data_IF_046636513528
#
_entry.id   IF_046636513528
#
_cell.length_a   1.000
_cell.length_b   1.000
_cell.length_c   1.000
_cell.angle_alpha   90.00
_cell.angle_beta   90.00
_cell.angle_gamma   90.00
#
_symmetry.space_group_name_H-M   'P 1'
#
loop_
_entity.id
_entity.type
_entity.pdbx_description
1 polymer ?
#
# COMPACT_ATOMS: atom_id res chain seq x y z
N UNK A 1 -25.30 19.76 -13.08
CA UNK A 1 -24.97 18.78 -12.97
C UNK A 1 -23.62 18.46 -13.63
N UNK A 2 -22.27 18.58 -13.45
CA UNK A 2 -21.83 17.94 -14.24
C UNK A 2 -21.15 16.47 -13.76
N UNK A 3 -21.20 16.23 -15.12
CA UNK A 3 -20.27 14.25 -15.13
C UNK A 3 -19.10 14.04 -14.68
N UNK A 4 -18.11 12.97 -13.87
CA UNK A 4 -16.83 12.67 -13.72
C UNK A 4 -16.46 12.82 -14.46
N UNK A 5 -15.45 13.66 -15.70
CA UNK A 5 -14.40 13.60 -16.56
C UNK A 5 -13.22 13.81 -16.13
N UNK A 6 -12.06 13.07 -16.72
CA UNK A 6 -11.14 13.40 -16.28
C UNK A 6 -10.38 14.67 -16.20
N UNK A 7 -9.43 15.15 -15.47
CA UNK A 7 -9.23 16.57 -15.13
C UNK A 7 -7.86 16.85 -15.50
N UNK A 8 -7.49 17.25 -16.52
CA UNK A 8 -5.66 17.43 -16.76
C UNK A 8 -5.29 19.08 -16.06
N UNK A 9 -4.84 18.93 -14.97
CA UNK A 9 -5.22 20.51 -14.32
C UNK A 9 -3.67 21.02 -14.76
N UNK A 10 -4.05 22.35 -15.88
CA UNK A 10 -2.94 23.52 -16.06
C UNK A 10 -1.75 23.77 -14.97
N UNK A 11 -2.55 23.27 -13.17
CA UNK A 11 -1.72 24.11 -12.32
C UNK A 11 -1.28 22.91 -11.10
N UNK A 12 -0.18 22.18 -11.55
CA UNK A 12 0.44 21.11 -10.63
C UNK A 12 0.02 21.30 -9.19
N UNK A 13 0.27 22.66 -8.70
CA UNK A 13 -0.53 22.83 -7.01
C UNK A 13 -1.86 22.29 -6.79
N UNK A 14 -2.68 22.92 -7.44
CA UNK A 14 -4.03 22.20 -7.47
C UNK A 14 -4.15 20.85 -7.59
N UNK A 15 -3.59 20.46 -8.37
CA UNK A 15 -3.43 18.44 -8.68
C UNK A 15 -3.49 18.36 -7.36
N UNK A 16 -1.84 18.67 -6.87
CA UNK A 16 -1.30 18.05 -5.47
C UNK A 16 -2.54 18.02 -4.41
N UNK A 17 -3.20 19.51 -4.31
CA UNK A 17 -4.32 19.35 -3.18
C UNK A 17 -5.54 18.58 -3.62
N UNK A 18 -5.98 18.31 -4.46
CA UNK A 18 -6.66 17.25 -4.76
C UNK A 18 -6.72 15.89 -4.61
N UNK A 19 -5.53 15.66 -5.32
CA UNK A 19 -4.52 14.18 -5.20
C UNK A 19 -4.69 13.97 -3.56
N UNK A 20 -4.23 14.73 -2.72
CA UNK A 20 -3.78 14.78 -1.56
C UNK A 20 -5.25 14.65 -0.57
N UNK A 21 -6.32 15.32 -0.69
CA UNK A 21 -7.35 15.56 -0.09
C UNK A 21 -8.07 14.15 -0.83
N UNK A 22 -7.99 13.53 -1.97
CA UNK A 22 -8.95 12.09 -2.01
C UNK A 22 -8.06 11.09 -0.83
N UNK A 23 -6.89 10.76 -0.98
CA UNK A 23 -5.67 10.18 -0.32
C UNK A 23 -6.35 9.95 1.15
N UNK A 24 -6.24 11.68 1.99
CA UNK A 24 -7.13 11.45 3.52
C UNK A 24 -8.40 11.06 3.08
N UNK A 25 -9.08 11.59 2.00
CA UNK A 25 -10.97 10.57 2.06
C UNK A 25 -10.55 9.13 1.96
N UNK A 26 -9.53 8.72 1.47
CA UNK A 26 -9.84 7.21 0.87
C UNK A 26 -9.08 6.53 2.58
N UNK A 27 -8.24 7.20 2.95
CA UNK A 27 -7.64 6.27 4.04
C UNK A 27 -8.20 6.75 5.87
N UNK A 28 -9.52 7.28 5.57
CA UNK A 28 -10.76 7.76 6.62
C UNK A 28 -8.93 8.61 7.50
N UNK A 29 -8.40 9.72 6.76
CA UNK A 29 -7.42 10.18 7.29
C UNK A 29 -6.32 9.74 8.12
N UNK A 30 -6.39 8.79 7.74
CA UNK A 30 -4.80 7.73 8.39
C UNK A 30 -3.75 8.28 7.23
N UNK A 31 -3.86 8.71 6.03
CA UNK A 31 -2.64 9.03 5.15
C UNK A 31 -3.36 10.29 4.69
N UNK A 32 -2.54 11.90 5.25
CA UNK A 32 -3.05 13.08 5.05
C UNK A 32 -2.51 13.74 3.45
N UNK A 33 -1.36 13.11 3.30
CA UNK A 33 -0.95 13.38 1.68
C UNK A 33 0.25 12.24 1.37
N UNK A 34 0.18 12.34 0.21
CA UNK A 34 1.07 11.50 -0.55
C UNK A 34 2.15 12.09 -1.74
N UNK A 35 1.43 13.63 -1.85
CA UNK A 35 2.09 14.14 -2.90
C UNK A 35 2.80 15.46 -1.58
N UNK A 36 4.14 15.79 -2.22
CA UNK A 36 4.76 17.02 -1.53
C UNK A 36 4.84 18.22 -2.70
N UNK A 37 4.90 18.86 -2.27
CA UNK A 37 4.88 20.32 -3.27
C UNK A 37 5.98 20.25 -3.72
N UNK A 38 6.18 20.39 -5.60
CA UNK A 38 7.26 20.13 -6.45
C UNK A 38 7.11 18.75 -6.81
N UNK A 39 6.34 17.81 -6.63
CA UNK A 39 6.53 16.22 -7.04
C UNK A 39 6.07 16.18 -8.16
N UNK A 40 4.92 17.34 -8.39
CA UNK A 40 4.19 16.93 -9.38
C UNK A 40 4.25 18.36 -10.21
N UNK A 41 4.85 18.56 -11.29
CA UNK A 41 5.37 19.44 -12.39
C UNK A 41 4.72 19.84 -13.48
N UNK A 42 4.79 21.01 -14.11
CA UNK A 42 3.95 21.03 -15.32
C UNK A 42 4.53 19.85 -16.68
N UNK A 43 5.28 19.19 -16.28
CA UNK A 43 6.06 18.00 -17.22
C UNK A 43 5.36 16.69 -16.89
N UNK A 44 4.72 16.88 -15.74
CA UNK A 44 3.77 15.71 -15.25
C UNK A 44 2.05 15.51 -16.05
N UNK A 45 2.13 14.49 -17.01
CA UNK A 45 1.12 14.49 -17.39
C UNK A 45 -0.10 13.69 -17.10
N UNK A 46 -0.08 12.52 -16.43
CA UNK A 46 -0.64 11.12 -15.95
C UNK A 46 -0.49 10.85 -13.94
N UNK A 47 -1.12 11.03 -13.31
CA UNK A 47 -0.98 10.50 -11.98
C UNK A 47 -2.07 9.28 -11.52
N UNK A 48 -1.21 8.25 -11.83
CA UNK A 48 -2.00 7.07 -11.07
C UNK A 48 -1.90 6.60 -9.91
N UNK A 49 -3.02 7.20 -8.80
CA UNK A 49 -3.04 6.39 -7.54
C UNK A 49 -4.03 5.77 -6.99
N UNK A 50 -3.47 4.82 -5.89
CA UNK A 50 -3.96 3.50 -5.48
C UNK A 50 -4.06 4.40 -4.00
N UNK A 51 -5.33 3.45 -3.13
CA UNK A 51 -5.43 3.85 -1.79
C UNK A 51 -6.28 2.47 -1.07
N UNK A 52 -5.30 1.72 -0.10
CA UNK A 52 -6.22 0.81 0.49
C UNK A 52 -5.71 1.35 2.19
N UNK A 53 -7.50 0.70 2.53
CA UNK A 53 -7.55 0.91 4.33
C UNK A 53 -7.87 -0.23 4.98
N UNK A 54 -7.75 -0.15 5.99
CA UNK A 54 -7.92 -1.84 6.69
C UNK A 54 -8.48 -1.29 7.91
N UNK A 55 -9.50 -1.72 9.12
CA UNK A 55 -9.70 -1.64 10.04
C UNK A 55 -9.99 -2.95 10.82
N UNK A 56 -9.04 -3.94 11.31
CA UNK A 56 -9.78 -4.88 12.25
C UNK A 56 -9.39 -4.82 13.46
N UNK A 57 -10.75 -5.19 14.26
CA UNK A 57 -11.03 -5.47 15.71
C UNK A 57 -10.17 -7.15 16.03
N UNK A 58 -9.11 -6.58 17.01
CA UNK A 58 -9.01 -8.62 17.22
C UNK A 58 -9.88 -8.65 18.27
N UNK A 59 -9.23 -9.89 19.00
CA UNK A 59 -10.55 -10.29 20.72
C UNK A 59 -9.94 -9.78 21.44
N UNK A 60 -11.11 -8.98 22.15
CA UNK A 60 -10.11 -8.24 23.57
C UNK A 60 -9.32 -9.12 24.10
N UNK A 61 -8.52 -8.37 24.08
CA UNK A 61 -7.03 -9.31 25.27
C UNK A 61 -7.19 -8.34 26.29
N UNK A 62 -7.79 -8.13 27.49
CA UNK A 62 -7.79 -6.86 28.20
C UNK A 62 -5.62 -7.24 28.20
N UNK A 63 -5.39 -6.33 28.23
CA UNK A 63 -3.79 -5.65 27.99
C UNK A 63 -3.26 -6.14 27.23
N UNK A 64 -2.02 -5.29 26.49
CA UNK A 64 -0.34 -5.95 26.22
C UNK A 64 0.05 -6.87 27.31
N UNK A 65 -0.52 -7.57 27.66
CA UNK A 65 -0.59 -8.52 28.60
C UNK A 65 -1.32 -9.93 28.99
N UNK A 66 -1.41 -10.95 28.17
CA UNK A 66 -2.47 -11.90 28.06
C UNK A 66 -2.08 -13.30 28.76
N UNK A 67 -2.76 -13.85 29.25
CA UNK A 67 -2.45 -15.47 29.89
C UNK A 67 -3.83 -16.21 28.85
N UNK A 68 -3.26 -17.82 28.78
CA UNK A 68 -3.97 -18.36 27.60
C UNK A 68 -3.60 -19.01 26.69
N UNK A 69 -4.72 -19.50 26.05
CA UNK A 69 -4.42 -20.23 24.20
C UNK A 69 -3.88 -18.66 23.58
N UNK A 70 -3.04 -18.72 22.44
CA UNK A 70 -2.25 -18.17 21.57
C UNK A 70 -2.10 -19.14 20.79
N UNK A 71 -2.16 -18.42 18.94
CA UNK A 71 -1.48 -19.01 18.02
C UNK A 71 0.01 -18.91 17.71
N UNK A 72 1.09 -19.37 18.22
CA UNK A 72 2.63 -19.51 18.61
C UNK A 72 3.06 -20.32 18.27
N UNK A 73 4.06 -20.44 16.61
CA UNK A 73 5.34 -21.00 16.57
C UNK A 73 6.73 -21.05 16.84
N UNK A 74 6.98 -21.95 17.59
CA UNK A 74 8.32 -21.45 18.15
C UNK A 74 9.24 -22.13 17.16
N UNK A 75 9.87 -21.69 16.16
CA UNK A 75 11.21 -21.96 15.34
C UNK A 75 13.02 -22.22 15.94
N UNK A 76 13.30 -22.33 15.12
CA UNK A 76 15.04 -22.29 15.45
C UNK A 76 15.39 -20.77 15.15
N UNK A 77 15.74 -20.15 16.56
CA UNK A 77 16.46 -18.57 16.51
C UNK A 77 15.32 -17.40 16.39
N UNK A 78 13.91 -18.03 16.20
CA UNK A 78 12.64 -16.98 15.63
C UNK A 78 11.02 -17.96 16.98
N UNK A 79 10.56 -16.96 16.77
CA UNK A 79 9.11 -17.20 17.18
C UNK A 79 8.17 -16.39 16.14
N UNK A 80 6.81 -16.61 16.06
CA UNK A 80 5.82 -16.40 15.07
C UNK A 80 4.44 -16.09 15.88
N UNK A 81 3.88 -15.31 16.14
CA UNK A 81 2.20 -15.09 16.50
C UNK A 81 1.58 -14.35 16.06
N UNK A 82 0.67 -15.28 16.06
CA UNK A 82 -0.53 -14.77 15.10
C UNK A 82 -1.49 -14.38 15.35
N UNK A 83 -2.04 -13.14 15.26
CA UNK A 83 -3.02 -12.71 16.02
C UNK A 83 -4.51 -12.35 15.03
N UNK A 84 -5.55 -13.19 15.09
CA UNK A 84 -6.59 -13.34 14.18
C UNK A 84 -7.60 -11.85 14.57
N UNK A 85 -7.76 -11.59 13.36
CA UNK A 85 -9.00 -10.64 13.36
C UNK A 85 -10.82 -10.67 13.08
N UNK A 86 -11.63 -9.58 13.83
CA UNK A 86 -12.91 -10.68 13.96
C UNK A 86 -13.67 -9.61 12.50
N UNK A 87 -14.44 -10.44 11.94
CA UNK A 87 -15.22 -9.98 11.26
C UNK A 87 -16.79 -10.27 11.54
N UNK A 88 -17.28 -9.13 12.04
CA UNK A 88 -18.78 -9.32 12.38
C UNK A 88 -19.07 -9.87 13.36
N UNK A 89 -20.17 -10.47 13.99
CA UNK A 89 -20.41 -11.70 14.81
C UNK A 89 -20.48 -13.04 14.48
N UNK A 90 -20.14 -13.28 13.20
CA UNK A 90 -20.46 -14.63 12.70
C UNK A 90 -19.50 -15.77 11.92
N UNK A 91 -18.10 -14.69 10.95
CA UNK A 91 -17.07 -15.42 11.19
C UNK A 91 -15.96 -15.04 10.92
N UNK A 92 -14.83 -15.82 11.17
CA UNK A 92 -13.28 -15.40 11.40
C UNK A 92 -13.12 -15.16 10.74
N UNK A 93 -12.30 -13.73 10.79
CA UNK A 93 -11.69 -12.90 9.66
C UNK A 93 -10.87 -13.54 8.72
N UNK A 94 -10.32 -13.59 7.14
CA UNK A 94 -9.12 -14.27 6.66
C UNK A 94 -8.52 -13.28 7.35
N UNK A 95 -8.27 -11.97 7.48
CA UNK A 95 -7.13 -11.60 7.61
C UNK A 95 -6.44 -11.65 9.20
N UNK A 96 -5.34 -11.92 9.51
CA UNK A 96 -4.43 -12.26 10.65
C UNK A 96 -2.98 -10.98 10.49
N UNK A 97 -2.79 -10.75 11.85
CA UNK A 97 -1.31 -10.13 12.21
C UNK A 97 -0.45 -11.20 12.38
N UNK A 98 0.78 -11.37 11.51
CA UNK A 98 1.94 -12.01 12.19
C UNK A 98 2.83 -11.46 12.44
N UNK A 99 3.29 -11.60 13.56
CA UNK A 99 4.71 -10.82 14.23
C UNK A 99 5.73 -12.40 14.13
N UNK A 100 6.77 -11.96 13.58
CA UNK A 100 8.20 -12.50 13.74
C UNK A 100 9.04 -12.23 14.59
N UNK A 101 9.16 -12.68 15.54
CA UNK A 101 10.04 -12.25 16.67
C UNK A 101 11.15 -13.04 16.50
N UNK A 102 12.73 -12.59 16.55
CA UNK A 102 13.94 -13.09 16.72
C UNK A 102 14.38 -12.97 18.07
N UNK A 103 15.40 -14.23 18.24
CA UNK A 103 15.33 -14.39 19.60
C UNK A 103 16.41 -13.40 20.38
N UNK A 104 17.18 -13.15 18.94
CA UNK A 104 18.33 -12.22 19.64
C UNK A 104 17.90 -11.14 19.24
N UNK A 105 18.19 -9.50 19.95
CA UNK A 105 17.74 -8.54 20.20
C UNK A 105 18.17 -7.67 18.80
N UNK A 106 19.70 -8.04 17.66
CA UNK A 106 19.90 -7.92 16.86
C UNK A 106 19.63 -8.49 15.69
N UNK A 107 18.46 -9.90 15.58
CA UNK A 107 18.58 -10.81 15.03
C UNK A 107 17.57 -10.39 13.56
N UNK A 108 16.99 -9.07 13.82
CA UNK A 108 15.87 -8.86 12.52
C UNK A 108 16.74 -8.91 11.44
N UNK A 109 17.58 -8.59 10.84
CA UNK A 109 18.58 -8.69 10.04
C UNK A 109 18.57 -9.98 9.26
N UNK A 110 19.03 -10.71 9.73
CA UNK A 110 19.37 -12.36 9.81
C UNK A 110 17.61 -13.20 8.97
N UNK A 111 16.82 -12.37 9.92
CA UNK A 111 15.26 -13.01 9.99
C UNK A 111 15.10 -12.74 8.60
N UNK A 112 15.32 -11.63 8.41
CA UNK A 112 14.70 -10.80 6.51
C UNK A 112 15.39 -11.67 5.79
N UNK A 113 16.99 -11.82 6.30
CA UNK A 113 17.59 -12.60 5.00
C UNK A 113 17.19 -13.69 4.84
N UNK A 114 16.68 -14.54 5.55
CA UNK A 114 16.03 -15.85 5.75
C UNK A 114 14.69 -15.98 4.94
N UNK A 115 14.33 -14.74 5.48
CA UNK A 115 12.58 -14.53 4.46
C UNK A 115 12.96 -14.61 2.94
N UNK A 116 13.83 -13.75 2.52
CA UNK A 116 14.04 -13.30 1.01
C UNK A 116 15.06 -14.28 0.69
N UNK A 117 15.42 -15.29 1.46
CA UNK A 117 16.38 -16.54 0.49
C UNK A 117 15.39 -18.04 0.17
N UNK A 118 14.13 -17.63 1.01
CA UNK A 118 13.13 -18.64 0.84
C UNK A 118 11.53 -18.68 0.45
N UNK A 119 11.36 -18.75 -0.66
CA UNK A 119 10.01 -18.35 -1.43
C UNK A 119 8.85 -18.64 -0.05
N UNK A 120 8.49 -20.15 0.45
CA UNK A 120 7.31 -20.70 1.09
C UNK A 120 8.08 -20.27 2.65
N UNK A 121 8.90 -19.26 3.08
CA UNK A 121 8.84 -18.81 4.31
C UNK A 121 7.70 -18.69 5.10
N UNK A 122 6.94 -17.70 4.47
CA UNK A 122 5.73 -17.34 5.22
C UNK A 122 4.86 -18.03 5.16
N UNK A 123 4.54 -19.10 4.61
CA UNK A 123 3.65 -19.88 4.75
C UNK A 123 3.92 -21.08 5.64
N UNK A 124 5.17 -21.77 5.31
CA UNK A 124 5.69 -22.83 6.58
C UNK A 124 5.64 -22.67 7.65
N UNK A 125 6.01 -21.29 8.26
CA UNK A 125 6.19 -20.63 9.20
C UNK A 125 5.11 -20.35 10.10
N UNK A 126 4.03 -19.82 9.71
CA UNK A 126 2.77 -19.39 10.28
C UNK A 126 1.83 -20.63 11.36
N UNK A 127 1.82 -20.26 12.18
CA UNK A 127 1.18 -21.09 13.73
C UNK A 127 -0.19 -21.45 13.24
N UNK A 128 -0.31 -22.84 13.07
CA UNK A 128 -1.88 -23.31 13.25
C UNK A 128 -2.46 -23.88 13.93
N UNK A 129 -1.82 -24.29 15.08
CA UNK A 129 -2.39 -24.73 16.34
C UNK A 129 -2.27 -23.37 17.46
N UNK A 130 -3.42 -22.99 18.60
CA UNK A 130 -3.58 -22.57 19.96
C UNK A 130 -2.43 -23.39 20.90
N UNK A 131 -1.23 -22.38 21.25
CA UNK A 131 -0.74 -23.23 22.27
C UNK A 131 -0.87 -22.16 23.59
N UNK A 132 -0.51 -23.04 25.21
CA UNK A 132 -0.48 -22.19 26.57
C UNK A 132 0.60 -21.11 26.06
N UNK A 133 0.21 -19.68 26.48
CA UNK A 133 1.26 -18.95 27.01
C UNK A 133 1.22 -18.53 28.11
N UNK A 134 2.25 -18.64 28.99
CA UNK A 134 2.20 -17.20 30.50
C UNK A 134 2.04 -16.38 30.06
N UNK A 135 3.00 -14.98 29.70
CA UNK A 135 3.20 -13.63 29.91
C UNK A 135 3.66 -13.57 27.82
N UNK A 136 2.10 -12.58 27.43
CA UNK A 136 2.50 -12.18 25.91
C UNK A 136 2.58 -10.73 26.41
N UNK A 137 3.44 -10.05 25.45
CA UNK A 137 3.73 -8.16 25.76
C UNK A 137 3.48 -8.40 24.39
N UNK A 138 2.67 -6.97 24.01
CA UNK A 138 2.75 -6.57 22.97
C UNK A 138 2.57 -4.88 22.76
N UNK A 139 3.61 -4.35 22.24
CA UNK A 139 3.60 -3.00 22.54
C UNK A 139 2.33 -2.57 21.86
N UNK A 140 1.95 -0.92 22.19
CA UNK A 140 1.08 -0.15 21.32
C UNK A 140 2.08 0.10 20.51
N UNK A 141 1.76 0.71 19.05
CA UNK A 141 2.76 1.78 18.37
C UNK A 141 2.09 2.14 17.05
N UNK A 142 2.84 2.66 16.50
CA UNK A 142 2.29 3.70 15.60
C UNK A 142 3.24 4.33 14.29
N UNK A 143 3.37 3.44 13.37
CA UNK A 143 4.62 3.59 12.11
C UNK A 143 3.99 4.06 10.98
N UNK A 144 4.91 4.95 10.68
CA UNK A 144 4.38 5.60 9.01
C UNK A 144 5.91 5.24 8.34
N UNK A 145 5.84 4.95 7.24
CA UNK A 145 6.79 4.98 6.33
C UNK A 145 6.26 5.80 4.71
N UNK A 146 7.07 6.45 4.21
CA UNK A 146 7.30 7.23 2.86
C UNK A 146 8.00 7.17 2.19
N UNK A 147 8.20 6.68 1.21
CA UNK A 147 9.69 6.68 0.12
C UNK A 147 8.76 6.81 -1.60
N UNK A 148 9.77 7.41 -2.12
CA UNK A 148 9.83 6.80 -3.39
C UNK A 148 10.59 5.76 -4.14
N UNK A 149 9.70 5.10 -4.44
CA UNK A 149 10.07 3.43 -4.54
C UNK A 149 10.70 3.16 -5.80
N UNK A 150 11.00 4.30 -6.63
CA UNK A 150 11.79 4.62 -8.21
C UNK A 150 13.05 4.13 -8.63
N UNK A 151 13.79 4.24 -7.51
CA UNK A 151 15.00 3.27 -7.50
C UNK A 151 15.57 2.05 -6.76
N UNK A 152 14.52 1.30 -5.84
CA UNK A 152 14.27 0.12 -5.67
C UNK A 152 13.50 -0.70 -6.61
N UNK A 153 12.41 -0.16 -7.86
CA UNK A 153 12.09 -0.98 -8.88
C UNK A 153 12.73 -0.53 -10.13
N UNK A 154 14.02 -0.17 -9.77
CA UNK A 154 15.10 -0.30 -10.87
C UNK A 154 15.79 -1.04 -10.60
N UNK A 155 16.14 -1.24 -9.37
CA UNK A 155 17.13 -2.49 -8.85
C UNK A 155 16.94 -3.45 -9.30
N UNK A 156 15.39 -4.02 -8.61
CA UNK A 156 14.83 -5.22 -8.79
C UNK A 156 14.30 -5.26 -10.75
N UNK A 157 14.62 -4.84 -11.13
CA UNK A 157 15.00 -5.05 -12.93
C UNK A 157 13.97 -4.20 -13.72
N UNK A 158 13.00 -3.70 -12.99
CA UNK A 158 12.09 -2.72 -13.59
C UNK A 158 12.41 -1.18 -14.26
N UNK A 159 13.57 -1.55 -14.93
CA UNK A 159 14.55 0.22 -15.74
C UNK A 159 13.74 0.78 -17.08
N UNK A 160 13.41 -0.35 -17.77
CA UNK A 160 12.61 0.39 -18.84
C UNK A 160 11.58 1.40 -18.82
N UNK A 161 10.92 0.92 -17.88
CA UNK A 161 9.29 1.70 -17.62
C UNK A 161 9.75 3.30 -17.38
N UNK A 162 11.16 3.47 -17.20
CA UNK A 162 11.56 4.30 -16.56
C UNK A 162 12.61 5.12 -17.30
N UNK A 163 12.82 4.52 -18.11
CA UNK A 163 13.72 5.12 -19.58
C UNK A 163 12.83 6.07 -20.28
N UNK A 164 13.62 6.94 -20.29
CA UNK A 164 13.10 8.06 -21.15
C UNK A 164 12.93 7.98 -23.57
N UNK A 165 14.22 7.34 -23.14
CA UNK A 165 14.22 6.50 -24.51
C UNK A 165 13.64 4.84 -24.91
N UNK A 166 12.98 3.83 -24.10
CA UNK A 166 13.06 2.94 -23.83
C UNK A 166 11.33 2.44 -23.24
N UNK A 167 10.67 3.74 -22.44
CA UNK A 167 9.48 2.86 -21.82
C UNK A 167 8.75 3.14 -22.84
N UNK A 168 7.21 2.38 -22.68
CA UNK A 168 6.36 2.35 -23.68
C UNK A 168 5.01 1.60 -23.37
N UNK A 169 4.10 3.44 -22.54
CA UNK A 169 3.30 3.79 -21.85
C UNK A 169 2.21 4.18 -22.68
N UNK A 170 2.34 3.94 -24.15
CA UNK A 170 1.78 4.56 -25.09
C UNK A 170 0.18 4.17 -24.84
N UNK A 171 -0.26 2.71 -24.89
CA UNK A 171 -1.47 2.24 -24.68
C UNK A 171 -2.59 3.14 -23.25
N UNK A 172 -1.69 3.57 -22.73
CA UNK A 172 -2.43 4.38 -21.67
C UNK A 172 -3.14 5.94 -22.03
N UNK A 173 -2.61 6.91 -22.73
CA UNK A 173 -3.35 7.74 -23.47
C UNK A 173 -2.97 7.92 -24.90
N UNK A 174 -4.14 8.83 -25.23
CA UNK A 174 -4.48 9.11 -27.01
C UNK A 174 -2.77 9.48 -27.80
N UNK A 175 -2.67 9.22 -28.37
CA UNK A 175 -1.17 9.40 -29.10
C UNK A 175 -1.15 11.04 -29.65
N UNK A 176 -0.42 11.92 -28.96
CA UNK A 176 -0.31 13.47 -28.97
C UNK A 176 0.41 13.83 -30.68
N UNK A 177 0.58 12.71 -31.34
CA UNK A 177 1.47 13.07 -32.63
C UNK A 177 2.64 13.35 -32.20
N UNK A 178 3.34 13.04 -31.30
CA UNK A 178 4.96 13.72 -31.02
C UNK A 178 5.73 12.28 -31.07
N UNK A 179 4.89 10.74 -31.24
CA UNK A 179 5.25 9.86 -31.29
C UNK A 179 6.37 9.36 -30.31
N UNK A 180 6.29 9.80 -29.28
CA UNK A 180 6.69 9.24 -28.54
C UNK A 180 6.16 8.23 -26.90
N UNK A 181 6.75 7.98 -26.71
CA UNK A 181 5.76 6.48 -25.30
C UNK A 181 5.87 7.38 -24.19
N UNK A 182 4.47 7.49 -23.39
CA UNK A 182 4.66 7.75 -21.77
C UNK A 182 5.25 6.86 -20.92
N UNK A 183 6.43 7.21 -20.27
CA UNK A 183 7.70 6.97 -19.32
C UNK A 183 7.09 7.15 -17.70
N UNK A 184 7.45 6.48 -16.68
CA UNK A 184 7.40 6.38 -15.63
C UNK A 184 8.17 7.88 -14.87
N UNK A 185 7.82 8.64 -14.27
CA UNK A 185 8.99 9.55 -13.90
C UNK A 185 9.24 9.98 -12.12
N UNK A 186 7.84 8.60 -11.54
CA UNK A 186 8.01 8.11 -10.02
C UNK A 186 7.01 7.49 -9.28
N UNK A 187 7.48 6.76 -8.32
CA UNK A 187 6.41 6.09 -8.11
C UNK A 187 6.53 6.30 -5.98
N UNK A 188 5.71 7.36 -5.55
CA UNK A 188 5.80 7.71 -4.50
C UNK A 188 4.75 6.68 -3.54
N UNK A 189 4.86 5.85 -2.53
CA UNK A 189 4.11 4.89 -1.79
C UNK A 189 4.56 5.61 0.02
N UNK A 190 3.56 5.44 0.75
CA UNK A 190 3.23 5.77 1.99
C UNK A 190 2.09 4.95 2.66
N UNK A 191 3.00 4.27 3.64
CA UNK A 191 2.30 3.86 4.57
C UNK A 191 1.93 3.79 6.09
N UNK A 192 1.01 3.70 6.54
CA UNK A 192 0.63 3.64 7.97
C UNK A 192 0.01 2.55 8.55
N UNK A 193 0.59 2.19 10.12
CA UNK A 193 -0.15 0.88 10.75
C UNK A 193 0.03 1.15 12.25
N UNK A 194 -1.31 1.67 12.72
CA UNK A 194 -1.53 1.98 14.12
C UNK A 194 -2.11 0.71 14.77
N UNK A 195 -1.31 0.23 15.90
CA UNK A 195 -1.79 -1.20 17.15
C UNK A 195 -2.07 -0.77 18.18
N UNK A 196 -3.23 -0.96 18.77
CA UNK A 196 -3.55 -0.77 20.02
C UNK A 196 -4.56 -2.21 20.54
N UNK A 197 -5.12 -1.99 21.74
CA UNK A 197 -5.68 -2.81 22.43
C UNK A 197 -7.74 -3.28 21.54
N UNK A 198 -7.46 -2.13 20.94
CA UNK A 198 -8.78 -2.46 19.96
C UNK A 198 -9.02 -3.17 19.06
N UNK A 199 -7.63 -2.98 17.90
CA UNK A 199 -7.26 -4.06 17.07
C UNK A 199 -6.21 -2.71 16.19
N UNK A 200 -6.48 -3.04 14.99
CA UNK A 200 -5.41 -2.54 13.97
C UNK A 200 -5.61 -1.31 12.90
N UNK A 201 -5.79 -0.25 12.75
CA UNK A 201 -5.83 0.45 11.80
C UNK A 201 -4.82 0.52 10.58
N UNK A 202 -4.51 0.18 9.62
CA UNK A 202 -4.18 0.08 8.91
C UNK A 202 -4.11 0.76 7.43
N UNK A 203 -3.34 1.91 6.98
CA UNK A 203 -3.19 2.52 5.34
C UNK A 203 -2.40 2.78 4.29
N UNK A 204 -2.41 2.59 3.25
CA UNK A 204 -1.40 2.60 2.13
C UNK A 204 -1.75 3.26 0.97
N UNK A 205 -1.44 4.49 0.69
CA UNK A 205 -1.10 5.20 -0.63
C UNK A 205 -0.35 5.14 -1.63
N UNK A 206 -0.57 4.42 -3.03
CA UNK A 206 0.77 4.61 -4.13
C UNK A 206 0.57 5.74 -5.08
N UNK A 207 1.09 6.18 -5.55
CA UNK A 207 0.95 7.37 -6.72
C UNK A 207 1.93 7.33 -7.48
N UNK A 208 1.52 6.63 -9.12
CA UNK A 208 2.77 6.59 -9.61
C UNK A 208 2.69 8.24 -10.78
N UNK A 209 3.80 8.50 -11.05
CA UNK A 209 3.95 9.96 -11.78
C UNK A 209 4.40 9.74 -13.41
N UNK A 210 3.62 10.12 -14.63
CA UNK A 210 4.27 9.95 -15.77
C UNK A 210 4.18 10.95 -16.90
N UNK A 211 4.92 11.25 -17.56
CA UNK A 211 5.08 12.07 -18.43
C UNK A 211 5.65 11.61 -19.85
N UNK A 212 5.19 12.70 -20.37
CA UNK A 212 5.84 12.69 -22.05
C UNK A 212 6.96 12.96 -22.31
N UNK A 213 7.94 12.57 -23.24
CA UNK A 213 8.99 13.72 -23.03
C UNK A 213 9.21 14.57 -24.25
N UNK A 214 8.78 15.91 -24.43
CA UNK A 214 8.79 16.56 -25.59
C UNK A 214 8.13 17.31 -25.94
N UNK A 215 7.08 17.99 -24.72
CA UNK A 215 5.63 18.05 -25.07
C UNK A 215 5.79 19.26 -25.63
N UNK A 216 4.84 19.74 -26.51
CA UNK A 216 4.43 20.99 -27.07
C UNK A 216 2.76 21.22 -26.93
N UNK A 217 1.47 20.03 -26.15
CA UNK A 217 0.06 20.35 -26.11
C UNK A 217 0.00 18.92 -24.70
N UNK A 218 -1.59 18.80 -24.11
CA UNK A 218 -1.43 17.70 -23.14
C UNK A 218 -2.50 16.32 -24.15
N UNK A 219 -2.48 15.53 -24.32
CA UNK A 219 -3.26 14.46 -24.52
C UNK A 219 -4.48 14.12 -24.05
N UNK A 220 -5.51 13.86 -24.59
CA UNK A 220 -6.85 13.32 -23.65
C UNK A 220 -6.18 11.78 -23.62
N UNK A 221 -6.46 11.05 -22.26
CA UNK A 221 -6.57 9.92 -22.01
C UNK A 221 -7.82 8.80 -22.83
N UNK A 222 -7.46 7.96 -23.27
CA UNK A 222 -7.90 7.00 -24.00
C UNK A 222 -8.66 5.90 -22.63
N UNK A 223 -9.55 5.63 -22.58
CA UNK A 223 -10.19 4.51 -21.98
C UNK A 223 -11.66 3.91 -22.72
N UNK A 224 -11.40 3.32 -23.19
CA UNK A 224 -12.63 2.87 -24.08
C UNK A 224 -13.14 1.31 -23.09
N UNK A 225 -14.37 1.57 -22.58
CA UNK A 225 -15.36 0.75 -21.86
C UNK A 225 -15.46 1.15 -20.15
N UNK A 226 -16.05 2.03 -20.32
CA UNK A 226 -16.83 1.75 -18.81
C UNK A 226 -16.34 2.86 -17.35
N UNK A 227 -15.61 4.17 -17.82
CA UNK A 227 -15.59 5.03 -16.79
C UNK A 227 -14.54 4.39 -15.23
N UNK A 228 -13.33 5.13 -15.63
CA UNK A 228 -12.37 4.53 -14.63
C UNK A 228 -10.95 5.88 -14.69
N UNK A 229 -11.83 6.96 -14.14
CA UNK A 229 -10.62 7.65 -13.61
C UNK A 229 -10.30 7.45 -12.58
N UNK A 230 -8.59 6.92 -12.20
CA UNK A 230 -8.23 6.14 -10.82
C UNK A 230 -8.29 7.56 -10.21
N UNK A 231 -9.11 7.99 -9.37
CA UNK A 231 -8.78 8.14 -8.03
C UNK A 231 -9.18 6.57 -7.65
N UNK A 232 -8.59 6.01 -6.97
CA UNK A 232 -8.98 4.41 -6.56
C UNK A 232 -9.84 4.90 -5.02
N UNK A 233 -11.15 4.14 -5.62
CA UNK A 233 -11.92 3.70 -4.61
C UNK A 233 -11.31 2.54 -3.97
N UNK A 234 -11.58 2.21 -2.79
CA UNK A 234 -11.02 1.45 -1.60
C UNK A 234 -11.34 -0.11 -2.05
N UNK A 235 -10.74 -1.13 -2.25
CA UNK A 235 -11.57 -2.31 -2.71
C UNK A 235 -12.85 -2.38 -1.77
N UNK A 236 -13.98 -2.48 -2.36
CA UNK A 236 -15.31 -2.60 -1.86
C UNK A 236 -14.85 -3.84 -1.93
N UNK A 237 -14.52 -4.88 -0.47
CA UNK A 237 -14.49 -6.07 -0.01
C UNK A 237 -16.05 -5.96 -0.47
N UNK A 238 -16.91 -7.21 -1.44
CA UNK A 238 -18.10 -7.52 -1.62
C UNK A 238 -18.93 -7.78 -0.17
N UNK A 239 -19.55 -6.60 -0.39
CA UNK A 239 -21.00 -6.99 0.98
C UNK A 239 -21.70 -8.21 0.11
N UNK A 240 -21.47 -9.27 0.54
CA UNK A 240 -21.88 -10.34 -0.11
C UNK A 240 -23.69 -10.51 0.78
N UNK A 241 -24.48 -9.75 -0.27
CA UNK A 241 -26.30 -10.01 -0.27
C UNK A 241 -26.54 -11.57 0.13
N UNK A 242 -26.99 -11.23 1.03
CA UNK A 242 -27.97 -12.56 1.98
C UNK A 242 -27.77 -14.05 1.81
#
# INVERSE_FOLDING_TARGET
MHPPGTYINQEPGEAVKRINAWAAAATNDLIDSILADGQVSAETDVVVANAVYFKGSTFHVPFMRGFGQQYIACHRGFKVLKLRYKEGRKRPSPFSMCIFLPDARDGLHALVEMMASCPEFIGSHLPTSLVPVGKLRLPRFKLAFSADMSGILRELGLEVAFDENEADLSDMVEDDGTGRPLGLSGIIHKAVIEVNEDGTKAAAVTASMMFLPGKTAFPDPVWNNGGMAVLCTPPKFPKMEN
#
